data_IF_374785072665
#
_entry.id   IF_374785072665
#
_cell.length_a   1.000
_cell.length_b   1.000
_cell.length_c   1.000
_cell.angle_alpha   90.00
_cell.angle_beta   90.00
_cell.angle_gamma   90.00
#
_symmetry.space_group_name_H-M   'P 1'
#
loop_
_entity.id
_entity.type
_entity.pdbx_description
1 polymer ?
#
# COMPACT_ATOMS: atom_id res chain seq x y z
N UNK A 1 19.49 -12.04 68.49
CA UNK A 1 19.62 -12.86 66.79
C UNK A 1 18.38 -12.87 66.23
N UNK A 2 17.39 -12.18 65.53
CA UNK A 2 16.35 -12.02 64.79
C UNK A 2 15.90 -11.12 63.45
N UNK A 3 17.47 -10.66 62.95
CA UNK A 3 16.96 -10.05 61.78
C UNK A 3 17.09 -10.24 60.46
N UNK A 4 17.40 -11.68 60.09
CA UNK A 4 17.46 -12.04 59.04
C UNK A 4 16.05 -12.16 58.14
N UNK A 5 15.01 -12.76 58.80
CA UNK A 5 13.74 -12.84 58.48
C UNK A 5 12.69 -11.70 58.08
N UNK A 6 13.50 -10.43 58.52
CA UNK A 6 12.68 -9.41 57.75
C UNK A 6 12.60 -8.43 56.28
N UNK A 7 13.97 -9.30 56.11
CA UNK A 7 14.31 -8.87 54.75
C UNK A 7 13.74 -9.24 53.51
N UNK A 8 13.21 -10.31 54.05
CA UNK A 8 12.33 -11.35 52.59
C UNK A 8 11.35 -10.80 52.16
N UNK A 9 10.31 -9.80 53.13
CA UNK A 9 8.89 -9.07 52.65
C UNK A 9 9.39 -8.27 52.13
N UNK A 10 10.01 -7.69 51.31
CA UNK A 10 10.07 -6.55 50.41
C UNK A 10 10.27 -6.86 48.81
N UNK A 11 10.57 -7.83 48.82
CA UNK A 11 10.38 -8.48 47.00
C UNK A 11 9.13 -7.90 46.46
N UNK A 12 9.18 -6.66 46.02
CA UNK A 12 8.03 -6.11 45.72
C UNK A 12 8.31 -6.84 44.31
N UNK A 13 7.55 -7.69 43.82
CA UNK A 13 7.81 -7.94 42.33
C UNK A 13 7.03 -6.44 41.74
N UNK A 14 7.47 -5.72 41.54
CA UNK A 14 7.53 -4.64 39.99
C UNK A 14 7.06 -5.38 39.09
N UNK A 15 5.62 -6.21 38.88
CA UNK A 15 5.10 -6.24 37.31
C UNK A 15 4.16 -4.97 37.16
N UNK A 16 4.80 -4.59 35.72
CA UNK A 16 4.10 -3.76 35.47
C UNK A 16 2.66 -4.05 35.08
N UNK A 17 1.82 -2.64 35.81
CA UNK A 17 0.86 -3.07 35.55
C UNK A 17 0.12 -3.01 34.20
N UNK A 18 0.63 -2.15 33.68
CA UNK A 18 -0.18 -1.66 32.37
C UNK A 18 1.31 -1.72 31.31
N UNK A 19 1.45 -1.91 29.99
CA UNK A 19 1.81 -1.73 28.62
C UNK A 19 1.59 -0.97 27.69
N UNK A 20 1.80 0.44 26.99
CA UNK A 20 1.09 0.88 25.85
C UNK A 20 1.77 0.53 24.42
N UNK A 21 0.96 -0.11 23.52
CA UNK A 21 1.36 -0.41 22.36
C UNK A 21 0.58 0.37 21.47
N UNK A 22 1.55 1.46 20.77
CA UNK A 22 0.65 1.85 19.48
C UNK A 22 1.24 1.60 18.57
N UNK A 23 0.40 1.54 17.60
CA UNK A 23 0.38 1.18 16.47
C UNK A 23 0.24 2.29 15.38
N UNK A 24 0.74 2.65 14.64
CA UNK A 24 1.08 3.12 13.73
C UNK A 24 0.85 2.82 12.64
N UNK A 25 -0.02 3.30 11.33
CA UNK A 25 -0.26 2.61 9.98
C UNK A 25 -0.65 3.73 9.21
N UNK A 26 -0.56 3.79 7.79
CA UNK A 26 -1.14 4.48 7.22
C UNK A 26 -2.40 3.29 6.10
N UNK A 27 -3.57 3.93 5.77
CA UNK A 27 -4.16 3.31 4.47
C UNK A 27 -3.71 3.57 3.65
N UNK A 28 -3.10 3.28 2.53
CA UNK A 28 -2.76 3.91 1.35
C UNK A 28 -2.93 2.82 -0.09
N UNK A 29 -3.77 4.09 -0.81
CA UNK A 29 -4.47 3.61 -1.82
C UNK A 29 -3.60 2.42 -3.00
N UNK A 30 -3.64 1.85 -3.36
CA UNK A 30 -3.18 1.35 -4.38
C UNK A 30 -3.30 2.55 -5.59
N UNK A 31 -1.88 2.58 -6.27
CA UNK A 31 -2.16 4.01 -7.46
C UNK A 31 -3.03 3.34 -8.60
N UNK A 32 -2.94 2.12 -9.27
CA UNK A 32 -4.13 1.64 -10.67
C UNK A 32 -3.91 0.17 -10.40
N UNK A 33 -4.50 -0.88 -10.54
CA UNK A 33 -4.66 -1.54 -11.15
C UNK A 33 -4.36 -2.46 -12.23
N UNK A 34 -4.21 -3.23 -12.82
CA UNK A 34 -4.47 -3.49 -14.64
C UNK A 34 -5.35 -4.66 -14.90
N UNK A 35 -6.29 -5.26 -15.59
CA UNK A 35 -6.45 -5.87 -16.55
C UNK A 35 -5.85 -6.29 -17.59
N UNK A 36 -5.90 -7.51 -18.40
CA UNK A 36 -5.02 -7.80 -19.75
C UNK A 36 -6.34 -8.89 -20.27
N UNK A 37 -7.35 -8.22 -20.59
CA UNK A 37 -8.09 -9.06 -21.87
C UNK A 37 -7.68 -8.78 -23.32
N UNK A 38 -9.11 -8.23 -23.79
CA UNK A 38 -8.74 -7.72 -25.33
C UNK A 38 -8.11 -6.73 -25.64
N UNK A 39 -7.86 -6.30 -24.67
CA UNK A 39 -7.37 -4.44 -24.34
C UNK A 39 -6.98 -4.42 -22.92
N UNK A 40 -6.00 -3.47 -22.63
CA UNK A 40 -5.66 -2.98 -21.28
C UNK A 40 -6.55 -2.45 -20.43
N UNK A 41 -7.00 -2.88 -19.32
CA UNK A 41 -8.38 -1.51 -18.39
C UNK A 41 -7.59 -1.55 -17.30
N UNK A 42 -6.61 -0.37 -17.52
CA UNK A 42 -6.67 0.32 -15.79
C UNK A 42 -7.46 0.97 -14.81
N UNK A 43 -7.48 0.39 -13.90
CA UNK A 43 -8.63 0.67 -12.58
C UNK A 43 -7.76 1.09 -12.19
N UNK A 44 -8.13 2.16 -11.22
CA UNK A 44 -7.80 3.53 -10.55
C UNK A 44 -8.92 3.97 -9.77
N UNK A 45 -8.41 4.04 -7.70
CA UNK A 45 -9.39 3.88 -6.77
C UNK A 45 -8.64 5.17 -6.23
N UNK A 46 -9.37 6.07 -6.00
CA UNK A 46 -8.94 6.77 -5.48
C UNK A 46 -10.65 7.66 -4.28
N UNK A 47 -10.84 7.91 -2.75
CA UNK A 47 -11.78 7.75 -2.39
C UNK A 47 -12.40 6.88 -2.04
N UNK A 48 -11.82 5.27 -2.48
CA UNK A 48 -13.14 4.29 -2.34
C UNK A 48 -13.91 4.30 -3.50
N UNK A 49 -13.71 5.05 -4.54
CA UNK A 49 -14.69 5.47 -6.04
C UNK A 49 -13.39 4.82 -6.91
N UNK A 50 -14.02 3.92 -7.91
CA UNK A 50 -13.07 3.47 -8.52
C UNK A 50 -13.40 3.63 -10.07
N UNK A 51 -12.73 3.78 -10.88
CA UNK A 51 -12.47 4.76 -12.08
C UNK A 51 -11.79 3.88 -12.76
N UNK A 52 -12.35 3.31 -14.16
CA UNK A 52 -11.67 2.75 -14.84
C UNK A 52 -11.43 3.38 -16.68
N UNK A 53 -10.05 3.45 -17.31
CA UNK A 53 -9.45 3.63 -18.54
C UNK A 53 -8.93 2.78 -19.33
N UNK A 54 -9.13 2.92 -20.84
CA UNK A 54 -9.42 1.63 -21.27
C UNK A 54 -8.30 1.99 -22.66
N UNK A 55 -6.54 0.99 -22.41
CA UNK A 55 -5.75 1.11 -23.65
C UNK A 55 -6.09 0.65 -24.25
N UNK A 56 -5.64 1.07 -25.68
CA UNK A 56 -5.62 0.38 -26.93
C UNK A 56 -4.32 0.73 -27.19
N UNK A 57 -3.78 -0.57 -27.79
CA UNK A 57 -2.42 -1.25 -28.29
C UNK A 57 -2.18 -0.21 -29.66
N UNK A 58 -2.66 0.99 -29.94
CA UNK A 58 -2.10 1.94 -30.58
C UNK A 58 -1.17 2.71 -30.39
N UNK A 59 -0.50 2.60 -29.34
CA UNK A 59 0.64 3.63 -29.12
C UNK A 59 0.53 4.90 -28.10
N UNK A 60 -0.98 5.15 -28.28
CA UNK A 60 -1.51 6.47 -28.14
C UNK A 60 -1.59 6.63 -26.44
N UNK A 61 -0.97 7.71 -25.76
CA UNK A 61 -1.16 8.35 -24.00
C UNK A 61 -2.40 8.37 -24.37
N UNK A 62 -2.42 7.37 -23.11
CA UNK A 62 -4.00 8.21 -22.03
C UNK A 62 -3.56 8.39 -20.81
N UNK A 63 -4.25 9.85 -20.16
CA UNK A 63 -4.28 10.11 -18.82
C UNK A 63 -4.99 8.56 -18.35
N UNK A 64 -4.81 8.69 -17.01
CA UNK A 64 -4.73 7.58 -15.61
C UNK A 64 -6.02 8.51 -14.99
N UNK A 65 -6.94 7.84 -15.17
CA UNK A 65 -8.18 8.46 -14.01
C UNK A 65 -7.25 8.98 -12.72
N UNK A 66 -8.32 9.95 -12.30
CA UNK A 66 -7.93 10.71 -11.41
C UNK A 66 -6.75 12.48 -11.43
N UNK A 67 -6.33 12.04 -12.49
CA UNK A 67 -4.81 12.98 -13.50
C UNK A 67 -3.93 12.29 -12.87
N UNK A 68 -3.64 10.71 -12.38
CA UNK A 68 -2.73 10.04 -11.55
C UNK A 68 -1.36 10.21 -12.65
N UNK A 69 -1.48 10.95 -14.03
CA UNK A 69 -0.50 10.23 -14.27
C UNK A 69 -0.98 10.00 -15.82
N UNK A 70 0.15 9.71 -16.62
CA UNK A 70 -0.34 9.03 -18.48
C UNK A 70 0.33 7.34 -18.54
N UNK A 71 -0.88 6.48 -18.99
CA UNK A 71 -0.31 5.57 -19.72
C UNK A 71 -0.43 5.00 -21.19
N UNK A 72 0.52 4.08 -21.72
CA UNK A 72 0.68 3.71 -23.14
C UNK A 72 1.31 2.23 -23.07
N UNK A 73 0.70 1.70 -23.82
CA UNK A 73 0.85 0.40 -24.62
C UNK A 73 2.07 0.61 -25.84
N UNK A 74 3.28 0.31 -25.36
CA UNK A 74 4.42 0.34 -26.18
C UNK A 74 4.82 -1.26 -26.15
N UNK A 75 5.75 -1.09 -27.71
CA UNK A 75 5.73 -2.89 -28.70
C UNK A 75 7.60 -2.45 -29.00
N UNK A 76 8.32 -2.88 -28.24
CA UNK A 76 9.82 -3.40 -28.00
C UNK A 76 9.82 -4.65 -28.71
N UNK A 77 11.26 -4.77 -29.74
CA UNK A 77 11.40 -6.03 -29.66
C UNK A 77 10.47 -7.34 -29.67
N UNK A 78 9.31 -7.20 -30.03
CA UNK A 78 8.49 -8.22 -29.78
C UNK A 78 7.54 -8.36 -28.59
N UNK A 79 8.11 -7.70 -27.67
CA UNK A 79 7.54 -7.82 -26.48
C UNK A 79 6.37 -6.26 -26.76
N UNK A 80 5.19 -6.76 -25.87
CA UNK A 80 4.11 -5.70 -25.43
C UNK A 80 4.77 -5.14 -24.13
N UNK A 81 4.61 -3.63 -23.68
CA UNK A 81 5.20 -3.61 -22.63
C UNK A 81 3.68 -2.22 -22.15
N UNK A 82 2.96 -2.22 -21.05
CA UNK A 82 2.08 -1.37 -20.11
C UNK A 82 3.73 -0.36 -19.74
N UNK A 83 3.63 0.61 -20.58
CA UNK A 83 4.39 1.82 -19.69
C UNK A 83 3.25 2.92 -18.93
N UNK A 84 3.77 3.12 -17.88
CA UNK A 84 2.96 3.78 -16.87
C UNK A 84 4.11 4.94 -16.28
N UNK A 85 3.47 6.36 -16.22
CA UNK A 85 4.08 7.75 -16.00
C UNK A 85 3.44 8.22 -14.79
N UNK A 86 3.68 8.29 -13.47
CA UNK A 86 2.96 8.72 -12.62
C UNK A 86 3.68 10.33 -12.77
N UNK A 87 2.72 11.04 -11.98
CA UNK A 87 2.75 12.10 -11.89
C UNK A 87 3.60 12.70 -10.47
#
# INVERSE_FOLDING_TARGET
MLLPMIALLTSHATLAADGQITFVGAIVEPSCDYAVTRSVSLNCTREGIKKSETLQVNGAARELPYALGTARIIRERGLTFLQVEYN
#
